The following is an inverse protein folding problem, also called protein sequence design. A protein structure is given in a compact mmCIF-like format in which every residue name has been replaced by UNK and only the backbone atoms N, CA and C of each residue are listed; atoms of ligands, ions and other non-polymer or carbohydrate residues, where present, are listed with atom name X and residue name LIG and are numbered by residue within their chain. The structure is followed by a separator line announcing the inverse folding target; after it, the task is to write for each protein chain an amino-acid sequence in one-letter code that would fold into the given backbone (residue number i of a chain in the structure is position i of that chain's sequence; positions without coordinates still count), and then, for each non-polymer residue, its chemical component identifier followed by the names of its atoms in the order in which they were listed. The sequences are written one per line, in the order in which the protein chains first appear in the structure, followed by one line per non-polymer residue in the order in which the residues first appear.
data_IF_290673155679
#
_entry.id   IF_290673155679
#
_cell.length_a   1.000
_cell.length_b   1.000
_cell.length_c   1.000
_cell.angle_alpha   90.00
_cell.angle_beta   90.00
_cell.angle_gamma   90.00
#
_symmetry.space_group_name_H-M   'P 1'
#
loop_
_entity.id
_entity.type
_entity.pdbx_description
1 polymer ?
#
# COMPACT_ATOMS: atom_id res chain seq x y z
N UNK A 1 4.97 -1.20 0.22
CA UNK A 1 3.97 -0.61 0.63
C UNK A 1 3.37 -0.80 2.29
N UNK A 2 3.79 -2.02 3.21
CA UNK A 2 3.32 -1.86 4.31
C UNK A 2 4.41 -1.20 5.21
N UNK A 3 5.71 -0.80 5.05
CA UNK A 3 7.05 0.13 5.03
C UNK A 3 6.43 1.50 5.57
N UNK A 4 5.97 2.01 4.01
CA UNK A 4 5.91 3.52 3.84
C UNK A 4 4.59 3.64 4.41
N UNK A 5 3.79 2.81 5.03
CA UNK A 5 2.81 3.19 6.29
C UNK A 5 3.39 3.53 7.50
N UNK A 6 3.82 2.41 7.69
CA UNK A 6 4.69 2.33 9.26
C UNK A 6 5.58 4.15 9.37
N UNK A 7 6.44 3.95 8.48
CA UNK A 7 6.90 5.13 8.08
C UNK A 7 6.33 6.52 8.38
N UNK A 8 5.43 6.38 7.63
CA UNK A 8 4.34 7.74 7.65
C UNK A 8 3.75 8.04 8.79
N UNK A 9 3.15 6.46 9.55
CA UNK A 9 2.48 7.22 10.66
C UNK A 9 3.51 7.34 11.66
N UNK A 10 4.59 6.81 11.77
CA UNK A 10 6.13 6.82 12.73
C UNK A 10 6.22 8.46 12.59
N UNK A 11 6.76 8.88 11.40
CA UNK A 11 6.74 10.46 11.26
C UNK A 11 5.75 11.41 11.81
N UNK A 12 4.42 10.91 11.78
CA UNK A 12 3.11 11.76 11.85
C UNK A 12 2.88 11.88 13.61
N UNK A 13 2.89 10.90 13.76
CA UNK A 13 2.60 10.46 15.34
C UNK A 13 3.95 11.61 16.03
N UNK A 14 5.73 11.29 15.79
CA UNK A 14 7.11 11.91 16.14
C UNK A 14 6.06 13.50 16.35
N UNK A 15 5.85 14.16 14.88
CA UNK A 15 5.88 15.20 14.43
C UNK A 15 4.47 15.97 15.40
N UNK A 16 3.22 14.72 15.85
CA UNK A 16 2.42 15.33 16.87
C UNK A 16 3.38 15.57 18.22
N UNK A 17 3.58 14.81 18.78
CA UNK A 17 4.43 14.86 20.12
C UNK A 17 5.61 15.55 20.18
N UNK A 18 6.44 16.19 19.02
CA UNK A 18 6.72 17.85 19.21
C UNK A 18 6.04 18.96 19.43
N UNK A 19 5.01 18.78 18.49
CA UNK A 19 3.94 19.99 18.63
C UNK A 19 3.13 20.01 20.05
N UNK A 20 3.02 18.81 20.70
CA UNK A 20 2.55 18.53 21.96
C UNK A 20 3.02 18.05 23.39
N UNK A 21 4.29 18.23 23.44
CA UNK A 21 5.43 18.39 24.57
C UNK A 21 4.19 18.20 25.90
N UNK A 22 4.78 17.09 26.52
CA UNK A 22 3.64 16.50 27.89
C UNK A 22 2.40 16.03 27.65
N UNK A 23 1.72 15.85 26.62
CA UNK A 23 0.57 15.21 25.88
C UNK A 23 1.06 13.66 25.77
N UNK A 24 0.24 12.79 25.97
CA UNK A 24 0.06 11.53 25.43
C UNK A 24 -0.92 11.47 23.93
N UNK A 25 -0.57 10.45 23.04
CA UNK A 25 -1.24 10.49 21.59
C UNK A 25 -2.18 9.46 22.04
N UNK A 26 -3.21 9.59 22.58
CA UNK A 26 -4.94 8.71 22.70
C UNK A 26 -6.00 9.06 22.42
N UNK A 27 -6.48 7.82 22.72
CA UNK A 27 -8.20 8.25 21.97
C UNK A 27 -8.41 8.95 20.88
N UNK A 28 -8.81 10.16 20.47
CA UNK A 28 -9.38 10.08 19.35
C UNK A 28 -8.22 11.31 18.69
N UNK A 29 -7.10 11.47 19.58
CA UNK A 29 -5.90 12.17 18.62
C UNK A 29 -5.18 11.31 18.07
N UNK A 30 -5.07 9.94 18.71
CA UNK A 30 -4.31 8.98 18.06
C UNK A 30 -5.05 8.34 16.83
N UNK A 31 -6.28 8.45 16.82
CA UNK A 31 -7.16 7.61 15.41
C UNK A 31 -7.11 9.10 14.30
N UNK A 32 -7.06 10.23 14.52
CA UNK A 32 -7.05 11.18 13.79
C UNK A 32 -5.50 10.97 13.03
N UNK A 33 -4.81 11.24 13.99
CA UNK A 33 -3.29 11.40 13.23
C UNK A 33 -2.64 10.26 12.46
N UNK A 34 -3.49 8.33 12.72
CA UNK A 34 -3.29 7.73 12.56
C UNK A 34 -4.24 7.85 10.97
N UNK A 35 -5.25 8.59 10.69
CA UNK A 35 -5.63 8.51 9.68
C UNK A 35 -5.23 9.65 8.59
N UNK A 36 -4.87 10.82 8.87
CA UNK A 36 -4.44 11.71 8.25
C UNK A 36 -2.59 10.73 7.73
N UNK A 37 -2.15 9.98 8.28
CA UNK A 37 -1.23 9.31 7.88
C UNK A 37 -1.30 8.39 6.87
N UNK A 38 -2.21 7.67 6.87
CA UNK A 38 -2.95 6.60 5.62
C UNK A 38 -3.42 7.35 4.52
N UNK A 39 -4.24 9.11 4.69
CA UNK A 39 -4.49 9.50 3.89
C UNK A 39 -3.58 9.67 2.59
N UNK A 40 -2.48 10.65 3.78
CA UNK A 40 -1.42 10.99 2.64
C UNK A 40 -0.44 9.63 1.98
N UNK A 41 -0.11 8.71 1.89
CA UNK A 41 0.11 7.38 1.37
C UNK A 41 -0.70 6.39 0.45
N UNK A 42 -2.23 6.62 1.22
CA UNK A 42 -2.74 5.99 0.54
C UNK A 42 -3.21 5.94 -1.20
N UNK A 43 -3.65 6.67 -1.98
CA UNK A 43 -3.35 6.96 -3.28
C UNK A 43 -2.13 6.26 -3.76
N UNK A 44 -0.89 6.64 -3.67
CA UNK A 44 -0.09 6.28 -4.15
C UNK A 44 0.15 4.71 -3.86
N UNK A 45 -0.25 4.20 -2.66
CA UNK A 45 0.07 2.67 -2.77
C UNK A 45 -1.17 2.11 -3.37
N UNK A 46 -2.52 2.54 -3.79
CA UNK A 46 -3.39 2.58 -4.14
C UNK A 46 -3.18 1.50 -5.59
N UNK A 47 -2.07 3.16 -6.44
CA UNK A 47 -1.90 3.01 -7.99
C UNK A 47 -0.95 1.82 -7.86
N UNK A 48 0.03 1.90 -6.80
CA UNK A 48 1.46 1.01 -6.86
C UNK A 48 0.73 -0.43 -6.92
N UNK A 49 -0.27 -0.54 -6.28
CA UNK A 49 -1.44 -2.17 -6.54
C UNK A 49 -2.07 -2.59 -7.87
N UNK A 50 -2.55 -1.43 -8.41
CA UNK A 50 -3.41 -1.59 -9.22
C UNK A 50 -2.44 -2.14 -10.33
N UNK A 51 -1.23 -1.33 -10.82
CA UNK A 51 -0.64 -1.53 -11.72
C UNK A 51 0.50 -2.78 -11.58
N UNK A 52 0.80 -3.09 -10.47
CA UNK A 52 1.35 -4.55 -10.59
C UNK A 52 -0.13 -5.03 -10.80
N UNK A 53 -1.22 -5.40 -10.46
CA UNK A 53 -2.21 -5.95 -10.51
C UNK A 53 -2.44 -5.95 -11.82
N UNK A 54 -2.20 -5.08 -12.77
CA UNK A 54 -2.73 -5.29 -13.77
C UNK A 54 -1.23 -5.25 -14.90
N UNK A 55 -0.30 -5.42 -14.46
CA UNK A 55 0.99 -6.34 -15.07
C UNK A 55 0.94 -7.54 -14.91
N UNK A 56 0.17 -8.16 -14.26
CA UNK A 56 -0.06 -9.58 -14.73
C UNK A 56 -1.19 -10.05 -15.50
N UNK A 57 -2.13 -9.06 -16.08
CA UNK A 57 -2.89 -9.54 -17.24
C UNK A 57 -2.22 -10.30 -18.53
N UNK A 58 -1.21 -9.36 -18.93
CA UNK A 58 -0.55 -9.79 -20.11
C UNK A 58 0.16 -11.31 -19.44
N UNK A 59 0.63 -11.83 -18.36
CA UNK A 59 1.23 -13.43 -18.20
C UNK A 59 -0.12 -14.01 -18.09
N UNK A 60 -1.16 -13.74 -17.34
CA UNK A 60 -2.53 -14.46 -17.77
C UNK A 60 -3.02 -14.80 -19.12
N UNK A 61 -2.80 -13.93 -19.90
CA UNK A 61 -2.89 -13.88 -21.24
C UNK A 61 -1.70 -14.75 -22.38
N UNK A 62 -0.92 -14.88 -21.84
CA UNK A 62 0.33 -15.43 -22.60
C UNK A 62 0.18 -17.46 -22.42
N UNK A 63 0.22 -17.13 -21.32
CA UNK A 63 -0.03 -19.14 -20.55
C UNK A 63 -1.71 -19.01 -21.07
N UNK A 64 -2.83 -18.98 -21.71
CA UNK A 64 -3.68 -19.23 -22.85
C UNK A 64 -3.12 -19.78 -23.79
N UNK A 65 -1.74 -19.21 -24.18
CA UNK A 65 -1.00 -19.21 -25.47
C UNK A 65 -0.10 -20.41 -25.76
N UNK A 66 0.65 -20.62 -24.60
CA UNK A 66 1.53 -21.97 -24.39
C UNK A 66 0.16 -23.39 -23.96
N UNK A 67 -1.07 -23.23 -23.87
CA UNK A 67 -1.84 -24.40 -24.30
C UNK A 67 -2.42 -24.96 -25.89
N UNK A 68 -1.35 -23.65 -26.33
CA UNK A 68 -1.49 -23.88 -28.20
C UNK A 68 -0.57 -24.17 -28.66
N UNK A 69 0.46 -24.23 -28.02
CA UNK A 69 2.23 -24.81 -28.44
C UNK A 69 2.73 -25.74 -27.95
N UNK A 70 1.62 -26.71 -26.96
CA UNK A 70 1.72 -28.02 -27.04
C UNK A 70 0.61 -28.50 -27.65
N UNK A 71 0.40 -29.05 -29.07
CA UNK A 71 -0.39 -29.82 -29.64
C UNK A 71 -0.16 -30.99 -28.96
N UNK A 72 -0.96 -31.87 -28.57
CA UNK A 72 -0.83 -33.29 -28.05
C UNK A 72 0.50 -34.00 -28.49
N UNK A 73 1.67 -34.71 -27.74
CA UNK A 73 2.41 -35.74 -28.69
C UNK A 73 1.63 -37.07 -28.58
N UNK A 74 0.95 -36.90 -30.09
CA UNK A 74 0.39 -38.18 -30.82
C UNK A 74 0.90 -38.38 -31.72
#
# INVERSE_FOLDING_TARGET
GAVVIVENAHKKAEAWRHANPGKSLDGEEHWRVMTAAAQEVGPALFFCLMIITLSFIPVFTLEAQEGRLFPPLA
#
